data_IF_916772929086
#
_entry.id   IF_916772929086
#
_cell.length_a   1.000
_cell.length_b   1.000
_cell.length_c   1.000
_cell.angle_alpha   90.00
_cell.angle_beta   90.00
_cell.angle_gamma   90.00
#
_symmetry.space_group_name_H-M   'P 1'
#
loop_
_entity.id
_entity.type
_entity.pdbx_description
1 polymer ?
#
# COMPACT_ATOMS: atom_id res chain seq x y z
N UNK A 1 -0.39 5.47 4.52
CA UNK A 1 -0.41 5.08 3.74
C UNK A 1 0.66 4.69 2.90
N UNK A 2 0.57 3.54 3.07
CA UNK A 2 1.59 2.38 2.22
C UNK A 2 1.61 2.41 0.61
N UNK A 3 2.63 2.10 0.44
CA UNK A 3 3.02 1.51 -0.73
C UNK A 3 1.93 0.60 -1.85
N UNK A 4 2.06 -0.63 -0.86
CA UNK A 4 1.17 -1.81 -1.14
C UNK A 4 -0.17 -1.11 -1.44
N UNK A 5 -0.76 -0.09 -1.19
CA UNK A 5 -2.16 0.44 -1.61
C UNK A 5 -2.29 0.96 -3.47
N UNK A 6 -0.95 1.21 -3.91
CA UNK A 6 -1.10 1.18 -5.26
C UNK A 6 -1.74 0.70 -6.43
N UNK A 7 -1.40 -0.86 -6.14
CA UNK A 7 -1.89 -1.72 -7.33
C UNK A 7 -3.15 -1.91 -7.38
N UNK A 8 -3.62 -2.22 -6.00
CA UNK A 8 -5.00 -2.66 -5.52
C UNK A 8 -6.24 -1.56 -5.77
N UNK A 9 -5.56 -0.13 -5.96
CA UNK A 9 -6.42 0.99 -6.12
C UNK A 9 -6.44 1.24 -7.64
N UNK A 10 -5.43 0.06 -8.36
CA UNK A 10 -5.59 0.99 -9.59
C UNK A 10 -6.09 -0.15 -10.45
N UNK A 11 -6.14 -1.39 -9.55
CA UNK A 11 -6.96 -2.83 -10.36
C UNK A 11 -8.16 -2.40 -10.17
N UNK A 12 -8.78 -1.79 -8.74
CA UNK A 12 -9.94 -1.61 -8.51
C UNK A 12 -10.79 -0.34 -9.21
N UNK A 13 -10.29 0.52 -9.69
CA UNK A 13 -10.52 1.59 -10.45
C UNK A 13 -10.78 1.27 -11.84
N UNK A 14 -10.05 0.42 -12.36
CA UNK A 14 -10.01 0.18 -13.34
C UNK A 14 -11.50 -1.05 -13.89
N UNK A 15 -11.77 -1.88 -12.88
CA UNK A 15 -12.66 -2.31 -12.93
C UNK A 15 -14.09 -1.78 -12.95
N UNK A 16 -13.81 -0.61 -11.75
CA UNK A 16 -15.40 0.07 -11.47
C UNK A 16 -15.37 1.07 -12.84
N UNK A 17 -14.47 1.60 -13.90
CA UNK A 17 -14.71 2.08 -14.80
C UNK A 17 -15.07 1.22 -16.03
N UNK A 18 -14.98 -0.06 -15.96
CA UNK A 18 -15.42 -0.74 -17.07
C UNK A 18 -16.27 -1.31 -16.41
N UNK A 19 -16.91 -1.29 -15.65
CA UNK A 19 -18.15 -1.80 -15.40
C UNK A 19 -19.17 -0.42 -14.96
N UNK A 20 -19.16 0.62 -15.58
CA UNK A 20 -19.67 1.81 -15.56
C UNK A 20 -19.93 1.54 -17.18
N UNK A 21 -18.96 1.73 -18.10
CA UNK A 21 -19.05 1.26 -19.52
C UNK A 21 -20.00 0.22 -19.85
N UNK A 22 -19.92 -0.83 -19.09
CA UNK A 22 -20.81 -2.21 -19.32
C UNK A 22 -22.49 -2.17 -18.29
N UNK A 23 -22.55 -0.90 -18.21
CA UNK A 23 -23.71 -0.35 -17.35
C UNK A 23 -24.77 0.85 -18.16
N UNK A 24 -24.01 1.32 -19.36
CA UNK A 24 -24.86 2.08 -20.09
C UNK A 24 -24.32 3.48 -20.09
N UNK A 25 -23.47 4.15 -19.91
CA UNK A 25 -23.78 5.67 -19.72
C UNK A 25 -24.06 6.36 -20.99
N UNK A 26 -24.94 6.95 -20.77
CA UNK A 26 -25.41 7.87 -22.03
C UNK A 26 -24.59 9.04 -22.76
N UNK A 27 -23.75 9.70 -21.70
CA UNK A 27 -23.05 10.98 -22.27
C UNK A 27 -21.44 10.15 -22.18
N UNK A 28 -21.07 10.10 -21.00
CA UNK A 28 -19.69 10.13 -20.25
C UNK A 28 -18.73 9.26 -20.61
N UNK A 29 -19.21 7.77 -21.52
CA UNK A 29 -18.92 6.73 -22.00
C UNK A 29 -17.16 7.22 -23.07
N UNK A 30 -17.28 8.70 -23.84
CA UNK A 30 -15.84 9.26 -23.67
C UNK A 30 -14.96 9.36 -22.91
N UNK A 31 -15.09 9.49 -22.00
CA UNK A 31 -14.85 10.49 -20.77
C UNK A 31 -13.80 8.74 -19.63
N UNK A 32 -15.25 7.70 -19.46
CA UNK A 32 -14.48 6.93 -19.14
C UNK A 32 -13.35 6.03 -19.58
N UNK A 33 -13.58 5.86 -21.26
CA UNK A 33 -11.99 5.15 -22.01
C UNK A 33 -11.29 6.57 -22.03
N UNK A 34 -11.46 7.66 -22.24
CA UNK A 34 -10.21 8.61 -21.94
C UNK A 34 -9.62 8.44 -20.12
N UNK A 35 -10.06 8.40 -19.56
CA UNK A 35 -9.58 7.67 -17.87
C UNK A 35 -9.28 5.96 -18.03
N UNK A 36 -9.64 5.66 -18.43
CA UNK A 36 -9.05 3.96 -18.85
C UNK A 36 -7.69 4.11 -19.39
N UNK A 37 -7.53 4.85 -20.65
CA UNK A 37 -6.51 4.91 -21.17
C UNK A 37 -5.21 5.81 -20.85
N UNK A 38 -5.95 6.58 -19.75
CA UNK A 38 -5.04 7.58 -19.16
C UNK A 38 -4.22 6.87 -18.10
N UNK A 39 -4.94 5.67 -17.79
CA UNK A 39 -4.67 4.79 -16.27
C UNK A 39 -3.36 3.96 -17.11
N UNK A 40 -3.58 3.45 -18.58
CA UNK A 40 -2.81 2.04 -18.70
C UNK A 40 -2.02 2.93 -19.28
N UNK A 41 -1.64 4.34 -19.81
CA UNK A 41 -0.45 4.83 -20.24
C UNK A 41 0.29 5.78 -19.11
N UNK A 42 -0.13 5.78 -18.22
CA UNK A 42 0.68 6.49 -16.91
C UNK A 42 1.12 5.10 -16.19
N UNK A 43 0.00 4.26 -15.99
CA UNK A 43 0.91 3.18 -14.67
C UNK A 43 0.39 1.64 -15.21
N UNK A 44 0.64 1.41 -16.65
CA UNK A 44 0.57 0.09 -17.31
C UNK A 44 2.08 -0.46 -17.04
N UNK A 45 3.28 0.45 -16.90
CA UNK A 45 4.49 0.21 -17.08
C UNK A 45 5.07 -0.25 -15.30
N UNK A 46 3.99 0.09 -14.37
CA UNK A 46 4.27 0.15 -13.07
C UNK A 46 3.47 -1.45 -12.87
N UNK A 47 2.09 -1.84 -13.53
CA UNK A 47 1.13 -2.84 -12.87
C UNK A 47 2.51 -4.14 -12.96
N UNK A 48 3.37 -4.64 -13.58
CA UNK A 48 3.94 -5.51 -13.60
C UNK A 48 5.37 -5.40 -12.41
N UNK A 49 5.67 -4.36 -11.97
CA UNK A 49 6.59 -4.06 -11.17
C UNK A 49 6.86 -4.37 -9.99
N UNK A 50 8.16 -5.18 -9.64
CA UNK A 50 8.39 -6.24 -8.97
C UNK A 50 8.11 -5.60 -7.62
N UNK A 51 9.01 -4.74 -7.21
CA UNK A 51 8.74 -3.80 -5.76
C UNK A 51 7.03 -3.49 -5.10
N UNK A 52 6.51 -2.89 -6.48
CA UNK A 52 5.02 -2.63 -6.15
C UNK A 52 3.95 -3.99 -5.96
N UNK A 53 4.51 -5.15 -6.73
CA UNK A 53 3.87 -6.45 -6.21
C UNK A 53 4.08 -6.46 -5.06
N UNK A 54 5.75 -6.75 -4.59
CA UNK A 54 6.08 -7.54 -3.24
C UNK A 54 5.19 -6.56 -2.51
N UNK A 55 5.02 -5.30 -2.12
CA UNK A 55 4.53 -3.94 -1.45
C UNK A 55 2.77 -3.95 -1.22
N UNK A 56 1.82 -4.78 -2.16
CA UNK A 56 0.78 -4.67 -2.18
C UNK A 56 0.29 -6.36 -1.71
N UNK A 57 1.48 -7.44 -2.01
CA UNK A 57 1.00 -8.55 -1.55
C UNK A 57 1.39 -9.00 0.00
N UNK A 58 2.45 -8.12 0.69
CA UNK A 58 3.13 -8.32 2.21
C UNK A 58 1.82 -7.42 2.99
N UNK A 59 0.69 -6.56 2.39
CA UNK A 59 0.16 -5.89 2.97
C UNK A 59 -0.89 -6.63 3.80
N UNK A 60 -1.26 -7.00 4.80
CA UNK A 60 -2.37 -7.82 4.96
C UNK A 60 -3.91 -7.88 4.45
N UNK A 61 -4.18 -6.05 4.43
CA UNK A 61 -6.01 -5.70 4.21
C UNK A 61 -5.63 -6.51 2.57
N UNK A 62 -5.28 -6.54 1.89
CA UNK A 62 -4.93 -6.73 0.04
C UNK A 62 -4.36 -8.37 0.02
N UNK A 63 -3.28 -8.87 0.25
CA UNK A 63 -2.63 -9.90 0.26
C UNK A 63 -3.02 -10.49 -1.23
N UNK A 64 -3.48 -11.74 -1.90
CA UNK A 64 -3.96 -11.35 -3.50
C UNK A 64 -4.81 -11.08 -3.95
N UNK A 65 -6.02 -10.91 -2.64
CA UNK A 65 -7.47 -10.54 -3.31
C UNK A 65 -7.45 -9.29 -4.21
N UNK A 66 -6.88 -8.78 -4.45
CA UNK A 66 -7.06 -7.81 -5.89
C UNK A 66 -6.26 -8.39 -7.03
N UNK A 67 -5.75 -9.25 -6.90
CA UNK A 67 -5.42 -10.08 -8.64
C UNK A 67 -6.31 -10.90 -9.03
N UNK A 68 -6.53 -11.11 -10.04
CA UNK A 68 -7.36 -12.19 -11.59
C UNK A 68 -6.58 -12.98 -11.42
N UNK A 69 -7.59 -14.23 -11.54
CA UNK A 69 -6.89 -15.30 -11.88
C UNK A 69 -5.76 -16.03 -11.13
N UNK A 70 -6.49 -17.59 -10.74
CA UNK A 70 -5.22 -18.29 -10.06
C UNK A 70 -3.99 -18.59 -10.40
N UNK A 71 -3.47 -18.23 -11.37
CA UNK A 71 -2.18 -18.53 -12.15
C UNK A 71 -1.17 -16.91 -11.79
N UNK A 72 -1.75 -16.13 -12.02
CA UNK A 72 -1.06 -14.95 -10.92
C UNK A 72 -1.31 -14.89 -9.72
N UNK A 73 -2.08 -15.16 -8.70
CA UNK A 73 -2.07 -14.94 -7.70
C UNK A 73 -0.56 -16.30 -7.05
N UNK A 74 -0.69 -17.40 -7.93
CA UNK A 74 0.01 -18.69 -7.74
C UNK A 74 1.76 -17.86 -7.47
N UNK A 75 1.77 -17.17 -9.33
CA UNK A 75 3.31 -16.43 -9.44
C UNK A 75 3.66 -15.87 -8.43
N UNK A 76 2.80 -14.95 -7.33
CA UNK A 76 2.68 -13.63 -6.89
C UNK A 76 3.55 -14.25 -5.09
N UNK A 77 2.32 -15.50 -4.88
CA UNK A 77 2.81 -16.05 -3.87
C UNK A 77 4.38 -16.78 -3.91
N UNK A 78 4.75 -17.64 -5.09
CA UNK A 78 6.22 -17.63 -5.21
C UNK A 78 7.16 -16.81 -5.06
N UNK A 79 6.85 -15.36 -5.99
CA UNK A 79 7.52 -14.51 -5.36
C UNK A 79 7.94 -13.95 -4.34
N UNK A 80 6.85 -13.91 -3.29
CA UNK A 80 6.99 -13.76 -2.10
C UNK A 80 7.49 -14.72 -1.31
N UNK A 81 7.73 -15.87 -1.77
CA UNK A 81 8.54 -16.90 -0.78
C UNK A 81 9.93 -16.58 -1.21
N UNK A 82 10.03 -16.45 -2.63
CA UNK A 82 11.84 -15.85 -2.73
C UNK A 82 12.51 -14.92 -2.28
N UNK A 83 11.44 -14.06 -2.53
CA UNK A 83 11.66 -12.61 -1.25
C UNK A 83 12.14 -12.90 0.04
N UNK A 84 11.25 -13.91 0.55
CA UNK A 84 11.38 -14.52 2.07
C UNK A 84 12.79 -15.22 2.02
N UNK A 85 12.79 -16.42 1.26
CA UNK A 85 14.64 -16.98 1.61
C UNK A 85 15.65 -16.13 1.12
N UNK A 86 15.35 -14.59 0.95
CA UNK A 86 16.83 -13.99 1.05
C UNK A 86 17.16 -13.94 2.12
N UNK A 87 18.94 -13.90 2.27
CA UNK A 87 19.54 -13.82 3.00
C UNK A 87 19.65 -12.89 3.89
N UNK A 88 19.43 -11.76 3.56
CA UNK A 88 19.01 -10.25 4.58
C UNK A 88 17.21 -10.65 5.42
N UNK A 89 16.81 -11.41 5.37
CA UNK A 89 15.75 -11.76 6.19
C UNK A 89 16.17 -13.19 7.33
N UNK A 90 16.96 -13.96 7.16
CA UNK A 90 17.57 -14.98 8.02
C UNK A 90 18.09 -14.31 9.13
N UNK A 91 17.20 -14.13 10.32
CA UNK A 91 17.60 -13.74 11.79
C UNK A 91 16.50 -13.67 12.57
N UNK A 92 16.65 -14.62 13.98
CA UNK A 92 15.61 -15.25 14.77
C UNK A 92 15.43 -13.98 15.59
N UNK A 93 13.84 -14.50 15.86
CA UNK A 93 13.05 -13.17 16.66
C UNK A 93 13.60 -13.02 18.29
N UNK A 94 13.42 -11.82 18.39
CA UNK A 94 13.12 -10.91 19.44
C UNK A 94 12.02 -10.47 20.22
N UNK A 95 11.37 -10.87 20.77
CA UNK A 95 9.98 -10.76 21.64
C UNK A 95 9.69 -9.22 21.75
N UNK A 96 8.37 -8.60 22.11
CA UNK A 96 8.05 -7.84 22.12
C UNK A 96 6.65 -7.87 22.60
N UNK A 97 6.06 -8.16 22.97
CA UNK A 97 4.76 -8.06 23.24
C UNK A 97 4.16 -6.46 23.96
N UNK A 98 2.79 -5.92 23.09
CA UNK A 98 1.90 -5.15 24.11
C UNK A 98 0.48 -5.42 23.54
N UNK A 99 -0.86 -5.49 23.94
CA UNK A 99 -2.05 -5.81 23.57
C UNK A 99 -2.88 -5.22 22.39
N UNK A 100 -4.28 -5.64 21.73
CA UNK A 100 -4.55 -5.03 20.32
C UNK A 100 -6.05 -3.94 21.40
N UNK A 101 -5.97 -3.07 20.68
CA UNK A 101 -7.23 -2.39 20.41
C UNK A 101 -7.84 -2.44 19.36
N UNK A 102 -9.23 -2.69 19.55
CA UNK A 102 -10.91 -3.32 18.38
C UNK A 102 -10.81 -1.85 17.88
N UNK A 103 -11.28 -2.09 16.62
CA UNK A 103 -11.98 -1.22 15.57
C UNK A 103 -12.76 -1.98 15.05
N UNK A 104 -14.22 -2.98 14.78
CA UNK A 104 -14.81 -2.70 13.32
C UNK A 104 -14.99 -1.77 12.52
N UNK A 105 -15.24 -1.84 11.34
CA UNK A 105 -15.94 -1.16 10.67
C UNK A 105 -16.96 -1.83 9.91
N UNK A 106 -18.23 -1.24 9.55
CA UNK A 106 -19.48 -1.82 9.24
C UNK A 106 -19.34 -2.13 7.20
N UNK A 107 -19.74 -3.42 6.77
CA UNK A 107 -19.07 -4.05 5.30
C UNK A 107 -20.15 -3.41 4.31
N UNK A 108 -20.77 -1.84 4.22
CA UNK A 108 -21.22 -1.21 3.30
C UNK A 108 -20.46 -0.09 2.73
N UNK A 109 -20.13 -0.15 1.56
CA UNK A 109 -18.91 0.29 0.64
C UNK A 109 -17.79 0.37 1.35
N UNK A 110 -17.38 -0.85 1.38
CA UNK A 110 -15.49 -0.85 0.89
C UNK A 110 -15.34 -0.82 -0.05
N UNK A 111 -14.68 0.29 -0.67
CA UNK A 111 -13.78 0.42 -2.12
C UNK A 111 -12.95 -0.64 -2.30
N UNK A 112 -13.07 -1.37 -1.05
CA UNK A 112 -11.76 -2.73 -1.28
C UNK A 112 -12.41 -4.08 -1.11
N UNK A 113 -13.73 -4.19 -1.36
CA UNK A 113 -14.19 -5.43 -1.33
C UNK A 113 -13.55 -6.78 -2.03
N UNK A 114 -12.67 -7.05 -1.89
CA UNK A 114 -11.89 -8.46 -2.93
C UNK A 114 -12.84 -9.91 -2.23
N UNK A 115 -12.62 -10.63 -3.55
CA UNK A 115 -13.52 -11.87 -2.53
C UNK A 115 -12.27 -12.85 -2.16
N UNK A 116 -12.50 -12.75 -1.19
CA UNK A 116 -11.59 -14.07 0.20
C UNK A 116 -11.17 -15.30 -0.89
N UNK A 117 -10.13 -15.62 -0.61
CA UNK A 117 -9.13 -17.46 -1.37
C UNK A 117 -9.88 -18.22 -0.37
N UNK A 118 -10.41 -19.33 -1.16
CA UNK A 118 -10.66 -20.61 -0.98
C UNK A 118 -9.37 -21.47 -0.41
N UNK A 119 -9.65 -22.44 0.77
CA UNK A 119 -8.82 -23.21 1.22
C UNK A 119 -7.51 -23.82 0.41
N UNK A 120 -6.53 -24.25 0.70
CA UNK A 120 -6.12 -25.56 0.00
C UNK A 120 -4.70 -25.81 1.46
N UNK A 121 -4.59 -27.00 1.35
CA UNK A 121 -3.79 -27.23 2.22
C UNK A 121 -2.23 -27.68 2.12
N UNK A 122 -1.22 -27.44 3.07
CA UNK A 122 -0.11 -27.36 3.21
C UNK A 122 0.95 -26.40 2.62
N UNK A 123 2.06 -26.56 3.64
CA UNK A 123 3.66 -26.23 3.54
C UNK A 123 3.78 -24.08 3.00
N UNK A 124 4.22 -23.81 4.15
CA UNK A 124 4.99 -22.57 4.05
C UNK A 124 4.15 -21.25 4.53
N UNK A 125 5.88 -20.73 4.97
CA UNK A 125 5.23 -18.75 5.86
C UNK A 125 4.01 -18.22 4.88
N UNK A 126 4.22 -18.55 3.87
CA UNK A 126 3.17 -17.44 3.10
C UNK A 126 2.38 -17.66 2.90
N UNK A 127 1.94 -19.14 2.74
CA UNK A 127 0.62 -20.07 2.46
C UNK A 127 -0.21 -20.22 3.89
N UNK A 128 0.31 -19.39 5.07
CA UNK A 128 -0.29 -19.61 6.29
C UNK A 128 -0.86 -18.32 6.24
N UNK A 129 -0.35 -16.96 6.16
CA UNK A 129 -0.42 -15.58 5.84
C UNK A 129 -1.42 -15.55 4.80
N UNK A 130 -1.46 -15.82 3.49
CA UNK A 130 -1.85 -15.71 2.23
C UNK A 130 -3.64 -16.69 2.72
N UNK A 131 -3.58 -17.61 3.43
CA UNK A 131 -5.11 -18.02 3.85
C UNK A 131 -5.37 -17.34 4.79
N UNK A 132 -5.00 -16.82 6.06
CA UNK A 132 -5.54 -15.80 7.00
C UNK A 132 -6.55 -14.70 6.45
N UNK A 133 -8.00 -14.57 7.32
CA UNK A 133 -8.90 -14.00 7.07
C UNK A 133 -8.46 -12.48 7.46
N UNK A 134 -7.20 -12.45 8.40
CA UNK A 134 -7.11 -11.57 9.28
C UNK A 134 -6.49 -10.31 8.12
N UNK A 135 -6.69 -9.23 8.32
CA UNK A 135 -6.63 -7.47 7.46
C UNK A 135 -5.99 -6.73 8.69
N UNK A 136 -5.70 -7.10 9.43
CA UNK A 136 -4.69 -5.76 10.53
C UNK A 136 -3.34 -5.99 10.45
N UNK A 137 -2.44 -4.97 10.29
CA UNK A 137 -1.12 -4.94 10.06
C UNK A 137 -0.39 -5.56 11.54
N UNK A 138 -0.99 -5.58 12.23
CA UNK A 138 -0.75 -6.55 13.88
C UNK A 138 -0.51 -8.13 14.09
N UNK A 139 -1.31 -8.36 13.00
CA UNK A 139 -1.11 -9.80 12.52
C UNK A 139 0.69 -9.98 11.70
N UNK A 140 1.32 -9.12 11.21
CA UNK A 140 2.94 -8.94 10.92
C UNK A 140 3.47 -9.18 12.01
N UNK A 141 3.45 -9.10 13.13
CA UNK A 141 4.30 -9.53 14.62
C UNK A 141 4.65 -11.19 14.93
N UNK A 142 3.36 -11.66 14.20
CA UNK A 142 3.79 -13.24 14.09
C UNK A 142 4.10 -13.60 12.83
N UNK A 143 4.56 -13.16 12.12
CA UNK A 143 5.30 -13.45 10.65
C UNK A 143 6.92 -12.16 10.66
N UNK A 144 7.79 -12.64 11.74
CA UNK A 144 9.01 -11.65 11.34
C UNK A 144 9.51 -11.34 10.09
N UNK A 145 9.85 -12.39 9.47
CA UNK A 145 10.21 -12.44 7.81
C UNK A 145 9.35 -10.91 7.15
N UNK A 146 8.45 -11.72 7.40
CA UNK A 146 6.68 -10.73 6.27
C UNK A 146 6.97 -9.50 7.04
N UNK A 147 7.16 -9.33 8.31
CA UNK A 147 7.06 -8.79 9.21
C UNK A 147 8.23 -7.22 8.02
N UNK A 148 9.67 -7.62 8.02
CA UNK A 148 10.93 -7.05 7.53
C UNK A 148 10.67 -7.14 6.07
N UNK A 149 10.09 -7.68 5.24
CA UNK A 149 10.00 -7.36 3.57
C UNK A 149 8.67 -6.63 3.60
N UNK A 150 7.83 -6.42 4.42
CA UNK A 150 6.93 -5.12 4.63
C UNK A 150 7.13 -4.09 5.07
N UNK A 151 7.94 -3.66 5.99
CA UNK A 151 8.92 -2.38 5.85
C UNK A 151 9.60 -1.83 4.70
N UNK A 152 10.13 -2.95 4.26
CA UNK A 152 11.30 -2.78 3.18
C UNK A 152 10.72 -2.34 2.30
N UNK A 153 9.49 -2.37 1.75
CA UNK A 153 8.88 -2.25 0.41
C UNK A 153 7.84 -1.48 0.53
N UNK A 154 6.90 -1.08 1.93
CA UNK A 154 5.69 -0.19 2.33
C UNK A 154 6.16 1.27 2.96
N UNK A 155 7.01 1.17 3.30
CA UNK A 155 7.85 2.43 4.05
C UNK A 155 8.20 3.53 3.54
N UNK A 156 8.00 3.62 1.89
CA UNK A 156 8.61 4.22 0.65
C UNK A 156 6.97 4.98 0.78
N UNK A 157 7.71 6.33 0.80
CA UNK A 157 6.29 7.75 0.66
C UNK A 157 5.94 7.31 -0.63
N UNK A 158 4.12 6.90 -0.92
CA UNK A 158 3.66 6.57 -2.35
C UNK A 158 3.45 7.85 -2.51
N UNK A 159 3.41 9.46 -1.76
CA UNK A 159 3.11 10.62 -2.95
C UNK A 159 4.41 11.88 -2.33
N UNK A 160 4.56 13.06 -2.57
CA UNK A 160 5.11 13.97 -1.98
C UNK A 160 4.43 14.71 -1.18
N UNK A 161 2.95 14.32 -1.34
CA UNK A 161 1.97 15.02 -0.32
C UNK A 161 2.55 15.07 1.06
N UNK A 162 3.28 14.41 1.78
CA UNK A 162 3.50 14.61 3.39
C UNK A 162 4.84 15.98 3.11
N UNK A 163 5.64 15.47 1.85
CA UNK A 163 6.60 16.69 1.95
C UNK A 163 6.23 18.14 1.38
N UNK A 164 4.75 18.18 0.50
CA UNK A 164 4.02 19.53 0.05
C UNK A 164 3.27 19.95 1.36
N UNK A 165 3.42 19.62 2.80
CA UNK A 165 2.91 19.77 3.99
C UNK A 165 4.19 20.63 4.33
N UNK A 166 5.51 20.14 4.46
CA UNK A 166 6.34 20.39 4.76
C UNK A 166 6.56 21.58 4.27
N UNK A 167 6.67 21.89 3.18
CA UNK A 167 6.85 23.03 2.00
C UNK A 167 5.76 23.94 2.38
N UNK A 168 4.82 23.83 2.65
CA UNK A 168 3.36 25.02 2.87
C UNK A 168 3.50 25.34 4.61
N UNK A 169 4.31 24.48 5.31
CA UNK A 169 4.71 25.06 6.89
C UNK A 169 5.87 25.84 6.96
N UNK A 170 6.91 25.88 5.60
CA UNK A 170 7.79 26.52 5.35
C UNK A 170 7.62 27.81 5.26
N UNK A 171 6.70 28.00 4.01
CA UNK A 171 6.18 28.86 3.45
C UNK A 171 5.46 30.24 4.38
N UNK A 172 5.47 29.63 5.74
CA UNK A 172 4.42 30.47 6.36
C UNK A 172 5.86 30.97 7.58
N UNK A 173 6.97 29.95 7.66
CA UNK A 173 8.14 30.09 8.66
C UNK A 173 8.33 31.51 7.44
N UNK A 174 8.82 31.40 6.29
CA UNK A 174 9.69 32.01 5.13
C UNK A 174 8.96 33.46 5.01
N UNK A 175 8.64 34.25 6.02
CA UNK A 175 7.69 35.74 5.49
C UNK A 175 9.25 36.85 5.43
N UNK A 176 8.82 37.97 4.98
CA UNK A 176 9.31 38.62 4.58
C UNK A 176 9.93 39.49 5.87
N UNK A 177 9.20 39.39 6.81
CA UNK A 177 9.19 39.77 7.94
C UNK A 177 10.35 39.31 8.84
N UNK A 178 10.70 37.99 8.81
CA UNK A 178 11.15 36.82 9.28
C UNK A 178 12.53 36.76 8.34
N UNK A 179 13.52 37.56 7.26
CA UNK A 179 14.36 37.52 6.18
C UNK A 179 15.75 37.54 6.70
N UNK A 180 15.72 37.73 8.24
CA UNK A 180 17.05 37.33 8.95
C UNK A 180 17.52 36.23 9.27
N UNK A 181 16.78 35.28 9.44
CA UNK A 181 17.04 33.75 9.73
C UNK A 181 17.96 33.14 8.79
N UNK A 182 18.83 32.92 9.68
CA UNK A 182 20.07 31.73 9.34
C UNK A 182 19.24 30.04 8.67
N UNK A 183 19.47 29.89 7.68
CA UNK A 183 18.96 28.16 7.18
C UNK A 183 18.74 27.63 8.60
N UNK A 184 19.55 27.12 9.07
CA UNK A 184 20.27 26.62 10.47
C UNK A 184 18.68 26.61 11.05
N UNK A 185 18.54 28.00 11.59
CA UNK A 185 17.58 28.55 12.23
C UNK A 185 16.17 28.22 11.83
N UNK A 186 16.10 28.34 10.44
CA UNK A 186 14.83 27.78 9.65
C UNK A 186 14.47 26.45 9.79
N UNK A 187 15.49 25.35 9.50
CA UNK A 187 15.28 24.18 9.50
C UNK A 187 14.99 24.06 11.12
N UNK A 188 15.50 23.93 11.84
CA UNK A 188 14.59 24.13 13.38
C UNK A 188 13.81 24.93 13.97
N UNK A 189 13.38 25.42 13.30
CA UNK A 189 11.70 26.11 13.25
C UNK A 189 11.01 25.40 12.66
N UNK A 190 11.42 24.64 11.80
CA UNK A 190 10.71 23.70 10.96
C UNK A 190 10.01 22.61 11.36
N UNK A 191 11.34 21.77 12.32
CA UNK A 191 11.46 20.88 12.76
C UNK A 191 10.24 20.76 14.23
N UNK A 192 10.31 22.28 14.94
CA UNK A 192 10.08 22.59 15.93
C UNK A 192 8.23 22.50 15.81
N UNK A 193 7.77 22.88 14.16
CA UNK A 193 6.32 23.38 13.85
C UNK A 193 5.77 21.95 13.76
N UNK A 194 6.45 21.30 12.86
CA UNK A 194 6.06 19.76 11.94
C UNK A 194 5.86 18.66 13.73
N UNK A 195 6.44 19.30 15.04
CA UNK A 195 6.33 17.36 15.84
C UNK A 195 5.52 18.22 16.65
N UNK A 196 4.89 19.50 16.54
CA UNK A 196 3.83 20.11 17.65
C UNK A 196 2.19 19.61 17.66
N UNK A 197 2.15 18.96 16.31
CA UNK A 197 0.73 18.15 16.15
C UNK A 197 1.17 16.46 16.72
#
# INVERSE_FOLDING_TARGET
MFMGYLLPTITVLQQRLSHLLQAGLAFSAPLVNALLDGIQNRFGPLINDRELLLAAIALPRFKVGWVLGEAKRQELAQLLTDELNRPCYGGSPTGGQEPPADCGGSPVDDFFAFSAPRSTRDSGEVSRYLSSPDSSTEMLKEYPRLQKVFIRFNTALPSSAPVERVFSVAADILTRKRGKMSDCNFERQLLLKLNKT
#
